data_IF_536134131563
#
_entry.id   IF_536134131563
#
_cell.length_a   1.000
_cell.length_b   1.000
_cell.length_c   1.000
_cell.angle_alpha   90.00
_cell.angle_beta   90.00
_cell.angle_gamma   90.00
#
_symmetry.space_group_name_H-M   'P 1'
#
loop_
_entity.id
_entity.type
_entity.pdbx_description
1 polymer ?
#
# COMPACT_ATOMS: atom_id res chain seq x y z
N UNK A 1 -31.78 8.86 -1.36
CA UNK A 1 -30.67 8.22 -2.39
C UNK A 1 -30.03 6.97 -2.50
N UNK A 2 -30.33 6.17 -3.49
CA UNK A 2 -29.86 5.05 -3.36
C UNK A 2 -28.58 4.83 -3.84
N UNK A 3 -27.43 4.78 -2.18
CA UNK A 3 -26.09 4.34 -2.64
C UNK A 3 -26.36 3.14 -3.83
N UNK A 4 -25.95 3.04 -4.84
CA UNK A 4 -25.67 1.89 -5.22
C UNK A 4 -23.96 1.58 -5.39
N UNK A 5 -23.68 0.33 -5.08
CA UNK A 5 -22.56 0.12 -4.68
C UNK A 5 -21.99 0.28 -6.54
N UNK A 6 -20.38 0.80 -6.24
CA UNK A 6 -19.10 0.86 -7.63
C UNK A 6 -19.62 -0.20 -8.61
N UNK A 7 -20.36 -0.33 -9.62
CA UNK A 7 -20.22 -1.07 -10.46
C UNK A 7 -18.76 -1.27 -11.26
N UNK A 8 -18.92 -3.14 -11.27
CA UNK A 8 -17.50 -3.63 -11.47
C UNK A 8 -17.27 -2.82 -13.21
N UNK A 9 -16.50 -2.29 -13.28
CA UNK A 9 -15.72 -1.76 -14.32
C UNK A 9 -15.02 -2.68 -15.46
N UNK A 10 -16.16 -3.76 -16.22
CA UNK A 10 -15.75 -4.31 -17.34
C UNK A 10 -14.95 -3.41 -18.69
N UNK A 11 -13.66 -4.02 -18.78
CA UNK A 11 -13.09 -3.10 -19.85
C UNK A 11 -13.38 -3.72 -21.52
N UNK A 12 -14.47 -2.63 -21.98
CA UNK A 12 -14.89 -2.84 -23.73
C UNK A 12 -14.18 -1.50 -23.62
N UNK A 13 -13.21 -2.38 -24.81
CA UNK A 13 -12.41 -1.36 -26.13
C UNK A 13 -10.85 -1.53 -25.32
N UNK A 14 -9.81 -1.87 -26.28
CA UNK A 14 -8.17 -1.84 -26.49
C UNK A 14 -7.98 -1.10 -25.62
N UNK A 15 -8.09 -0.56 -24.90
CA UNK A 15 -6.93 0.37 -24.09
C UNK A 15 -6.79 -0.13 -22.39
N UNK A 16 -5.71 0.05 -22.27
CA UNK A 16 -5.72 -0.41 -20.81
C UNK A 16 -6.33 0.59 -19.63
N UNK A 17 -6.14 0.16 -18.23
CA UNK A 17 -6.94 1.49 -17.32
C UNK A 17 -5.78 1.31 -16.12
N UNK A 18 -5.60 3.01 -16.08
CA UNK A 18 -5.24 3.19 -14.99
C UNK A 18 -5.68 4.02 -13.96
N UNK A 19 -4.87 4.15 -12.82
CA UNK A 19 -5.76 4.56 -11.57
C UNK A 19 -4.60 5.58 -10.72
N UNK A 20 -5.07 7.10 -10.40
CA UNK A 20 -4.42 7.47 -9.28
C UNK A 20 -3.92 6.74 -8.09
N UNK A 21 -3.36 6.53 -7.47
CA UNK A 21 -2.72 6.27 -6.48
C UNK A 21 -2.83 7.14 -5.34
N UNK A 22 -3.06 8.78 -5.47
CA UNK A 22 -3.24 9.73 -4.49
C UNK A 22 -4.78 9.85 -4.28
N UNK A 23 -5.54 10.27 -5.40
CA UNK A 23 -6.64 10.37 -5.40
C UNK A 23 -8.25 9.68 -5.95
N UNK A 24 -7.38 8.50 -6.60
CA UNK A 24 -8.30 7.18 -7.33
C UNK A 24 -9.05 7.67 -8.81
N UNK A 25 -8.80 8.51 -9.51
CA UNK A 25 -8.94 8.61 -10.91
C UNK A 25 -8.74 8.08 -11.25
N UNK A 26 -9.71 7.54 -12.06
CA UNK A 26 -9.67 6.04 -13.30
C UNK A 26 -9.46 6.72 -14.77
N UNK A 27 -8.39 6.42 -15.54
CA UNK A 27 -8.06 6.55 -16.92
C UNK A 27 -8.04 5.58 -17.86
N UNK A 28 -8.57 5.54 -18.83
CA UNK A 28 -8.31 4.87 -20.19
C UNK A 28 -7.66 5.05 -20.67
N UNK A 29 -6.39 4.31 -21.20
CA UNK A 29 -5.39 4.71 -22.51
C UNK A 29 -4.20 4.38 -22.85
N UNK A 30 -3.67 3.94 -23.72
CA UNK A 30 -2.35 3.11 -24.00
C UNK A 30 -1.28 3.96 -22.61
N UNK A 31 -1.20 4.86 -21.73
CA UNK A 31 -0.85 5.05 -21.12
C UNK A 31 -1.50 6.05 -19.87
N UNK A 32 -0.47 6.38 -19.05
CA UNK A 32 -1.11 7.18 -17.91
C UNK A 32 -1.50 8.49 -18.19
N UNK A 33 -2.10 9.79 -18.17
CA UNK A 33 -2.04 10.82 -18.70
C UNK A 33 -0.85 11.62 -17.30
N UNK A 34 -0.50 12.60 -18.26
CA UNK A 34 0.88 13.37 -17.87
C UNK A 34 0.69 13.85 -15.85
N UNK A 35 -0.40 14.32 -16.45
CA UNK A 35 -1.07 15.14 -14.92
C UNK A 35 -2.38 14.84 -14.56
N UNK A 36 -2.45 13.90 -13.72
CA UNK A 36 -3.97 13.78 -12.70
C UNK A 36 -5.19 15.07 -13.16
N UNK A 37 -6.13 15.01 -13.59
CA UNK A 37 -7.31 16.06 -13.60
C UNK A 37 -7.54 16.94 -12.49
N UNK A 38 -7.73 15.99 -11.61
CA UNK A 38 -8.20 15.74 -10.45
C UNK A 38 -6.97 16.26 -9.21
N UNK A 39 -6.27 15.98 -9.51
CA UNK A 39 -5.31 16.43 -8.22
C UNK A 39 -3.87 16.71 -8.71
N UNK A 40 -3.71 16.99 -9.67
CA UNK A 40 -2.14 17.68 -10.35
C UNK A 40 -1.31 16.86 -10.14
N UNK A 41 -1.45 15.63 -9.73
CA UNK A 41 -0.34 14.49 -9.85
C UNK A 41 0.56 13.91 -10.62
N UNK A 42 2.08 13.82 -11.01
CA UNK A 42 2.28 13.02 -12.60
C UNK A 42 1.99 11.84 -12.67
N UNK A 43 2.17 11.60 -13.71
CA UNK A 43 2.07 10.49 -14.43
C UNK A 43 2.73 9.39 -13.57
N UNK A 44 3.79 9.53 -13.11
CA UNK A 44 4.58 8.84 -12.17
C UNK A 44 3.59 8.19 -10.73
N UNK A 45 2.36 8.41 -10.55
CA UNK A 45 1.51 8.04 -9.47
C UNK A 45 0.26 7.30 -9.88
N UNK A 46 0.62 6.42 -11.39
CA UNK A 46 -0.58 6.13 -12.01
C UNK A 46 -0.43 4.43 -11.49
N UNK A 47 -1.01 4.07 -11.42
CA UNK A 47 -0.87 2.36 -11.54
C UNK A 47 -1.98 1.71 -12.67
N UNK A 48 -1.53 0.79 -12.81
CA UNK A 48 -2.01 -0.21 -14.24
C UNK A 48 -3.26 -1.02 -13.24
N UNK A 49 -4.63 -0.76 -13.88
CA UNK A 49 -5.92 -1.67 -13.31
C UNK A 49 -5.68 -2.98 -13.91
N UNK A 50 -5.37 -3.74 -13.36
CA UNK A 50 -5.50 -5.25 -13.83
C UNK A 50 -6.09 -6.08 -12.38
N UNK A 51 -6.69 -7.59 -13.18
CA UNK A 51 -7.00 -8.70 -12.46
C UNK A 51 -5.67 -8.65 -11.17
N UNK A 52 -5.92 -8.08 -10.25
CA UNK A 52 -4.48 -8.09 -9.37
C UNK A 52 -4.94 -9.54 -8.49
N UNK A 53 -4.12 -10.21 -8.17
CA UNK A 53 -4.77 -11.17 -6.81
C UNK A 53 -4.28 -10.62 -5.62
N UNK A 54 -5.10 -10.55 -4.93
CA UNK A 54 -4.79 -10.54 -3.74
C UNK A 54 -3.25 -10.35 -3.28
N UNK A 55 -2.26 -9.40 -2.37
CA UNK A 55 -1.19 -9.71 -1.94
C UNK A 55 -1.05 -10.69 -1.36
N UNK A 56 0.29 -11.61 -1.47
CA UNK A 56 0.50 -12.74 -0.70
C UNK A 56 1.79 -12.54 -0.53
N UNK A 57 2.34 -12.97 0.37
CA UNK A 57 3.95 -13.51 0.62
C UNK A 57 4.31 -14.47 -0.05
N UNK A 58 5.40 -14.61 -0.91
CA UNK A 58 6.06 -16.53 -1.26
C UNK A 58 6.91 -16.70 -0.65
N UNK A 59 7.09 -16.46 0.57
CA UNK A 59 7.88 -17.17 1.87
C UNK A 59 9.12 -16.81 1.31
N UNK A 60 9.80 -15.97 0.33
CA UNK A 60 11.40 -15.69 -0.24
C UNK A 60 11.86 -14.77 1.01
N UNK A 61 13.04 -15.24 1.84
CA UNK A 61 13.61 -15.02 2.89
C UNK A 61 14.40 -13.39 2.16
N UNK A 62 13.98 -12.16 3.10
CA UNK A 62 14.81 -11.13 2.61
C UNK A 62 15.33 -10.28 3.97
N UNK A 63 16.04 -9.20 3.73
CA UNK A 63 16.34 -8.62 5.24
C UNK A 63 15.69 -7.36 5.64
N UNK A 64 15.30 -6.45 4.96
CA UNK A 64 14.60 -4.92 5.26
C UNK A 64 13.43 -5.03 4.20
N UNK A 65 12.48 -4.70 5.05
CA UNK A 65 10.80 -4.45 4.74
C UNK A 65 10.89 -2.35 4.39
N UNK A 66 10.62 -2.30 3.15
CA UNK A 66 10.78 -0.75 3.06
C UNK A 66 9.19 -0.04 2.89
N UNK A 67 8.41 0.43 3.99
CA UNK A 67 7.07 0.76 3.61
C UNK A 67 7.20 2.23 3.83
N UNK A 68 6.63 3.02 2.63
CA UNK A 68 6.67 4.09 2.12
C UNK A 68 5.14 4.78 2.44
N UNK A 69 4.60 5.24 3.70
CA UNK A 69 3.09 5.71 3.99
C UNK A 69 2.87 7.26 3.52
N UNK A 70 3.67 7.72 2.65
CA UNK A 70 3.28 8.96 1.95
C UNK A 70 2.16 8.91 0.79
N UNK A 71 1.09 9.36 0.54
CA UNK A 71 0.31 9.13 -0.65
C UNK A 71 0.96 9.67 -1.86
N UNK A 72 2.27 10.34 -1.85
CA UNK A 72 3.02 10.60 -3.33
C UNK A 72 4.01 9.17 -3.17
N UNK A 73 3.95 8.70 -4.39
CA UNK A 73 4.92 7.35 -4.27
C UNK A 73 6.03 8.18 -4.60
N UNK A 74 6.10 8.96 -5.72
CA UNK A 74 7.30 9.29 -6.25
C UNK A 74 7.46 10.56 -5.93
N UNK A 75 7.50 11.46 -4.71
CA UNK A 75 7.36 12.93 -4.79
C UNK A 75 8.71 13.00 -3.49
N UNK A 76 8.92 13.87 -2.59
CA UNK A 76 9.81 14.01 -1.36
C UNK A 76 9.94 12.67 -1.03
N UNK A 77 9.11 11.95 0.36
CA UNK A 77 9.29 10.96 1.11
C UNK A 77 9.83 9.91 0.39
N UNK A 78 8.87 9.52 -0.84
CA UNK A 78 9.54 8.54 -2.18
C UNK A 78 11.18 8.77 -2.42
N UNK A 79 11.47 9.50 -2.72
CA UNK A 79 12.61 9.89 -3.07
C UNK A 79 13.45 9.57 -2.14
N UNK A 80 13.33 10.15 -0.39
CA UNK A 80 13.84 9.43 0.46
C UNK A 80 13.95 8.08 0.39
N UNK A 81 13.03 7.21 0.35
CA UNK A 81 13.05 5.68 -0.21
C UNK A 81 14.01 5.32 -1.16
N UNK A 82 13.85 5.64 -2.30
CA UNK A 82 14.83 5.69 -3.32
C UNK A 82 16.12 5.66 -2.80
N UNK A 83 16.48 6.76 -2.16
CA UNK A 83 18.05 6.88 -1.50
C UNK A 83 18.12 5.74 -0.58
N UNK A 84 17.38 5.05 -0.09
CA UNK A 84 17.17 4.30 0.90
C UNK A 84 17.89 3.13 0.39
N UNK A 85 17.14 2.33 -1.11
CA UNK A 85 17.09 1.82 -1.71
C UNK A 85 18.71 1.80 -2.67
N UNK A 86 18.95 2.84 -2.76
CA UNK A 86 20.68 2.86 -3.20
C UNK A 86 21.64 2.45 -2.04
N UNK A 87 21.00 2.68 -1.32
CA UNK A 87 22.22 2.48 0.07
C UNK A 87 22.80 0.75 0.29
N UNK A 88 20.67 0.64 0.36
CA UNK A 88 20.47 -1.01 0.42
C UNK A 88 20.85 -1.86 -0.24
N UNK A 89 21.46 -1.61 -1.81
CA UNK A 89 21.63 -1.89 -3.06
C UNK A 89 23.69 -1.75 -2.89
N UNK A 90 23.81 -0.94 -2.37
CA UNK A 90 25.31 -0.71 -2.46
C UNK A 90 25.75 -1.57 -1.27
N UNK A 91 25.17 -1.74 0.02
CA UNK A 91 25.65 -2.95 0.81
C UNK A 91 25.13 -4.77 0.61
N UNK A 92 24.60 -4.60 -0.86
CA UNK A 92 23.87 -6.29 -0.89
C UNK A 92 22.79 -6.86 0.10
N UNK A 93 22.28 -6.00 0.67
CA UNK A 93 21.20 -6.03 1.74
C UNK A 93 20.25 -6.52 0.88
N UNK A 94 18.95 -7.73 0.89
CA UNK A 94 17.85 -7.56 0.37
C UNK A 94 16.67 -6.99 1.07
N UNK A 95 16.22 -6.48 0.00
CA UNK A 95 14.84 -5.45 0.35
C UNK A 95 13.57 -6.21 -0.18
N UNK A 96 12.69 -5.25 0.16
CA UNK A 96 11.56 -5.05 -0.68
C UNK A 96 10.20 -3.66 -0.13
N UNK A 97 9.91 -3.12 -1.11
CA UNK A 97 9.45 -1.95 -0.78
C UNK A 97 7.79 -2.11 -1.42
N UNK A 98 7.55 -1.07 -0.32
CA UNK A 98 5.81 -0.93 -0.72
C UNK A 98 5.30 -0.11 -0.70
N UNK A 99 4.20 0.86 -1.30
CA UNK A 99 3.47 2.12 -0.97
C UNK A 99 2.38 1.43 -0.37
N UNK A 100 1.82 1.98 0.93
CA UNK A 100 0.60 1.59 1.50
C UNK A 100 -0.51 2.24 0.64
N UNK A 101 -0.62 3.27 0.11
CA UNK A 101 -1.83 3.60 -1.07
C UNK A 101 -1.81 2.98 -2.07
N UNK A 102 -0.92 1.74 -1.96
CA UNK A 102 -1.28 0.87 -3.74
C UNK A 102 -2.32 -0.63 -3.15
N UNK A 103 -2.40 -0.20 -1.54
CA UNK A 103 -2.57 -1.65 -1.01
C UNK A 103 -4.06 -1.38 -0.81
N UNK A 104 -5.23 -2.13 -0.50
CA UNK A 104 -6.15 -2.23 0.50
C UNK A 104 -6.16 -2.69 2.00
N UNK A 105 -6.13 -2.09 2.85
CA UNK A 105 -5.72 -2.16 4.30
C UNK A 105 -7.01 -1.37 5.56
N UNK A 106 -8.10 -2.58 5.56
CA UNK A 106 -8.86 -1.63 6.66
C UNK A 106 -8.36 -1.55 7.51
N UNK A 107 -9.10 -0.46 8.58
CA UNK A 107 -8.62 -0.01 9.83
C UNK A 107 -9.01 -1.03 10.93
N UNK A 108 -7.83 -0.96 11.96
CA UNK A 108 -8.03 -1.86 12.97
C UNK A 108 -9.69 -2.14 13.79
N UNK A 109 -10.50 -3.00 13.67
CA UNK A 109 -11.24 -2.56 14.17
C UNK A 109 -11.30 -2.87 16.32
N UNK A 110 -10.00 -3.51 16.29
CA UNK A 110 -10.00 -3.06 18.16
C UNK A 110 -11.05 -4.11 18.97
N UNK A 111 -10.65 -5.37 18.13
CA UNK A 111 -11.92 -6.21 18.34
C UNK A 111 -11.66 -6.79 19.95
N UNK A 112 -10.49 -6.49 20.46
CA UNK A 112 -10.58 -6.81 22.20
C UNK A 112 -11.13 -7.98 22.45
N UNK A 113 -10.47 -9.54 21.92
CA UNK A 113 -11.02 -10.29 22.28
C UNK A 113 -11.19 -10.80 24.10
N UNK A 114 -12.57 -10.24 24.38
CA UNK A 114 -13.25 -10.82 25.78
C UNK A 114 -12.83 -12.08 26.44
N UNK A 115 -11.59 -12.81 25.51
CA UNK A 115 -11.14 -14.43 26.17
C UNK A 115 -9.44 -13.93 25.51
N UNK A 116 -8.63 -14.51 26.95
CA UNK A 116 -7.18 -14.04 26.30
C UNK A 116 -6.74 -14.94 25.31
N UNK A 117 -7.57 -16.16 25.12
CA UNK A 117 -7.52 -17.36 24.10
C UNK A 117 -8.26 -16.96 23.01
N UNK A 118 -9.28 -15.82 22.60
CA UNK A 118 -9.62 -15.64 21.89
C UNK A 118 -8.63 -14.55 20.83
N UNK A 119 -7.84 -13.74 21.50
CA UNK A 119 -6.94 -13.28 20.96
C UNK A 119 -6.02 -14.15 19.66
N UNK A 120 -6.13 -13.87 18.84
CA UNK A 120 -4.42 -15.23 18.37
C UNK A 120 -4.27 -14.12 17.23
N UNK A 121 -2.79 -14.79 16.91
CA UNK A 121 -1.80 -14.13 15.42
C UNK A 121 -2.33 -15.48 14.56
N UNK A 122 -2.67 -15.39 13.34
CA UNK A 122 -2.89 -13.82 12.66
C UNK A 122 -4.42 -13.09 12.95
N UNK A 123 -4.36 -11.81 13.03
CA UNK A 123 -5.35 -11.07 13.15
C UNK A 123 -6.43 -11.64 12.34
N UNK A 124 -7.73 -11.17 13.32
CA UNK A 124 -9.27 -12.33 12.98
C UNK A 124 -9.39 -10.91 11.65
N UNK A 125 -9.19 -10.27 11.30
CA UNK A 125 -9.55 -9.12 9.80
C UNK A 125 -8.44 -10.09 8.68
N UNK A 126 -9.10 -11.35 8.04
CA UNK A 126 -8.57 -11.55 6.55
C UNK A 126 -8.98 -11.58 5.30
N UNK A 127 -9.56 -10.10 5.20
CA UNK A 127 -10.28 -9.85 4.24
C UNK A 127 -9.75 -9.11 3.16
N UNK A 128 -8.70 -8.15 4.18
CA UNK A 128 -7.74 -7.17 2.91
C UNK A 128 -6.54 -7.82 2.82
N UNK A 129 -5.47 -7.10 2.34
CA UNK A 129 -3.99 -7.53 1.82
C UNK A 129 -3.20 -7.45 3.19
N UNK A 130 -3.45 -7.04 4.25
CA UNK A 130 -2.80 -6.70 5.51
C UNK A 130 -2.18 -8.61 5.95
N UNK A 131 -2.58 -9.50 5.88
CA UNK A 131 -2.32 -10.80 5.95
C UNK A 131 -0.48 -10.93 5.55
N UNK A 132 -0.71 -10.17 4.72
CA UNK A 132 0.87 -10.51 3.36
C UNK A 132 1.65 -9.57 4.19
N UNK A 133 1.37 -8.40 4.25
CA UNK A 133 2.32 -8.10 5.37
C UNK A 133 2.85 -8.07 7.06
N UNK A 134 1.47 -8.87 7.47
CA UNK A 134 2.00 -9.54 8.76
C UNK A 134 3.17 -10.65 8.85
N UNK A 135 3.14 -11.94 7.27
CA UNK A 135 3.75 -12.43 7.32
C UNK A 135 5.26 -12.07 7.07
N UNK A 136 5.53 -11.20 5.76
CA UNK A 136 6.12 -10.10 5.86
C UNK A 136 7.38 -8.81 6.73
N UNK A 137 6.55 -8.77 7.59
CA UNK A 137 7.45 -8.07 9.01
C UNK A 137 8.08 -8.81 9.81
N UNK A 138 7.01 -10.48 10.13
CA UNK A 138 7.73 -11.43 10.99
C UNK A 138 8.60 -11.85 10.14
N UNK A 139 9.04 -12.12 8.78
CA UNK A 139 9.90 -12.34 7.75
C UNK A 139 11.24 -11.45 8.11
N UNK A 140 11.00 -10.04 8.18
CA UNK A 140 11.60 -9.47 7.79
C UNK A 140 12.95 -8.84 8.84
N UNK A 141 14.19 -8.69 8.61
CA UNK A 141 15.12 -8.48 10.21
C UNK A 141 15.03 -7.11 10.40
N UNK A 142 14.49 -5.75 9.56
CA UNK A 142 14.29 -4.33 9.64
C UNK A 142 13.39 -4.31 9.53
N UNK A 143 12.69 -3.18 9.46
CA UNK A 143 11.65 -2.45 9.08
C UNK A 143 12.04 -1.06 8.78
N UNK A 144 11.80 -0.55 7.85
CA UNK A 144 11.72 0.70 7.78
C UNK A 144 10.78 1.46 7.23
N UNK A 145 10.01 2.74 8.58
CA UNK A 145 8.65 2.86 8.12
C UNK A 145 9.03 4.84 7.23
N UNK A 146 8.72 5.31 6.27
CA UNK A 146 8.71 6.73 5.70
C UNK A 146 7.74 7.18 5.41
N UNK A 147 7.76 7.95 6.38
CA UNK A 147 6.14 9.09 6.46
C UNK A 147 6.50 10.25 5.98
N UNK A 148 5.67 11.11 5.28
CA UNK A 148 5.32 12.33 5.03
C UNK A 148 5.07 12.99 6.35
N UNK A 149 4.87 14.24 6.87
CA UNK A 149 3.82 14.64 7.57
C UNK A 149 2.58 15.33 7.31
N UNK A 150 1.85 14.94 7.75
CA UNK A 150 0.25 15.15 7.66
C UNK A 150 -0.21 15.86 8.81
N UNK A 151 -0.71 17.07 8.65
CA UNK A 151 -1.41 17.89 9.93
C UNK A 151 -0.66 17.52 11.43
N UNK A 152 0.58 17.48 10.76
CA UNK A 152 1.84 17.21 12.41
C UNK A 152 1.38 15.88 12.81
N UNK A 153 1.41 14.81 11.90
CA UNK A 153 0.86 13.44 12.07
C UNK A 153 1.65 12.93 10.74
N UNK A 154 0.70 11.12 10.98
CA UNK A 154 1.58 10.62 9.33
C UNK A 154 0.35 10.50 8.75
N UNK A 155 0.08 9.73 7.21
CA UNK A 155 -1.39 9.72 6.93
C UNK A 155 -1.56 8.78 7.23
N UNK A 156 -3.41 9.01 7.33
CA UNK A 156 -3.76 8.24 7.46
C UNK A 156 -4.23 6.77 7.23
N UNK A 157 -3.71 6.69 6.13
CA UNK A 157 -3.51 5.09 5.49
C UNK A 157 -2.20 4.49 5.77
N UNK A 158 -1.19 5.12 6.44
CA UNK A 158 -0.18 4.29 7.25
C UNK A 158 -0.39 4.15 8.57
N UNK A 159 -1.28 5.40 9.37
CA UNK A 159 -1.90 5.13 10.52
C UNK A 159 -2.68 3.69 10.78
N UNK A 160 -3.82 3.33 9.39
CA UNK A 160 -4.38 1.85 9.31
C UNK A 160 -3.27 1.20 9.39
N UNK A 161 -2.35 1.03 8.48
CA UNK A 161 -1.27 -0.29 8.89
C UNK A 161 -0.66 -0.17 9.90
N UNK A 162 -0.44 0.73 10.53
CA UNK A 162 -0.35 0.37 11.88
C UNK A 162 -0.34 0.11 12.96
N UNK A 163 -1.68 0.34 13.20
CA UNK A 163 -2.66 0.41 13.84
C UNK A 163 -3.30 -1.36 14.03
N UNK A 164 -2.92 -1.76 12.64
CA UNK A 164 -3.06 -3.17 12.15
C UNK A 164 -1.94 -4.19 12.83
N UNK A 165 -0.75 -3.06 13.38
CA UNK A 165 0.28 -4.29 13.64
C UNK A 165 0.27 -4.50 15.00
N UNK A 166 -0.74 -3.67 15.91
CA UNK A 166 -0.96 -4.41 17.78
C UNK A 166 -1.51 -5.70 18.00
N UNK A 167 -1.25 -6.53 17.70
CA UNK A 167 -1.69 -8.06 17.56
C UNK A 167 -0.84 -8.89 18.42
#
# INVERSE_FOLDING_TARGET
MSITAPEELKPTSSGKIWKCCVCGYIHTGKKPPKECPECASTEREFEEVTDKKKLRFDGKKFDVLLINGSNHRANNTGYMVDLIEEVLKERGTSYRRFNVNEFTIDHCWCCYSMRDNACRYPCRNQRDEMPAFHEMIIASKAIIVASAINWNNMTARLKDFLDRLNC
#
